data_IF_657173527563
#
_entry.id   IF_657173527563
#
_cell.length_a   1.000
_cell.length_b   1.000
_cell.length_c   1.000
_cell.angle_alpha   90.00
_cell.angle_beta   90.00
_cell.angle_gamma   90.00
#
_symmetry.space_group_name_H-M   'P 1'
#
loop_
_entity.id
_entity.type
_entity.pdbx_description
1 polymer ?
#
# COMPACT_ATOMS: atom_id res chain seq x y z
N UNK A 1 0.89 13.85 27.08
CA UNK A 1 1.66 14.80 26.79
C UNK A 1 2.64 14.41 26.10
N UNK A 2 2.87 14.71 24.64
CA UNK A 2 4.49 14.26 23.77
C UNK A 2 5.28 15.04 24.73
N UNK A 3 6.67 14.32 24.46
CA UNK A 3 7.75 14.10 24.78
C UNK A 3 8.26 15.47 23.92
N UNK A 4 8.79 16.43 24.27
CA UNK A 4 9.69 18.00 23.89
C UNK A 4 10.91 16.97 22.98
N UNK A 5 11.04 15.90 22.53
CA UNK A 5 12.56 15.25 22.05
C UNK A 5 11.67 14.10 21.52
N UNK A 6 10.94 13.43 21.44
CA UNK A 6 10.01 12.39 20.38
C UNK A 6 10.39 13.30 18.99
N UNK A 7 10.28 11.93 18.09
CA UNK A 7 10.53 12.41 16.84
C UNK A 7 9.44 11.74 15.37
N UNK A 8 8.15 11.40 16.38
CA UNK A 8 7.31 11.14 15.66
C UNK A 8 6.67 12.17 14.86
N UNK A 9 5.65 11.87 13.82
CA UNK A 9 4.59 12.90 13.38
C UNK A 9 4.15 13.10 14.36
N UNK A 10 3.07 12.91 15.17
CA UNK A 10 2.31 13.07 16.19
C UNK A 10 2.69 14.26 16.92
N UNK A 11 4.20 13.79 17.48
CA UNK A 11 4.99 14.60 18.49
C UNK A 11 5.82 15.77 17.83
N UNK A 12 5.70 15.82 16.91
CA UNK A 12 6.44 16.87 16.00
C UNK A 12 5.30 18.01 15.64
N UNK A 13 4.31 17.53 15.03
CA UNK A 13 2.71 18.52 15.32
C UNK A 13 2.70 19.06 16.39
N UNK A 14 2.88 18.34 17.24
CA UNK A 14 1.85 18.51 18.78
C UNK A 14 3.06 19.72 19.30
N UNK A 15 4.42 19.65 18.90
CA UNK A 15 5.25 20.72 19.44
C UNK A 15 5.64 21.94 19.22
N UNK A 16 5.37 21.89 17.63
CA UNK A 16 4.75 22.87 16.58
C UNK A 16 3.62 23.74 17.06
N UNK A 17 2.59 22.85 17.42
CA UNK A 17 1.00 23.54 17.87
C UNK A 17 1.45 24.23 19.64
N UNK A 18 2.27 23.87 20.40
CA UNK A 18 3.09 24.55 21.59
C UNK A 18 3.83 25.56 21.16
N UNK A 19 4.83 25.46 19.86
CA UNK A 19 5.42 26.72 19.22
C UNK A 19 4.46 27.92 19.34
N UNK A 20 3.55 27.80 18.52
CA UNK A 20 2.89 28.86 18.11
C UNK A 20 1.77 28.90 18.91
N UNK A 21 1.53 28.35 19.90
CA UNK A 21 0.36 28.64 21.36
C UNK A 21 1.83 29.69 22.27
N UNK A 22 3.38 29.16 22.61
CA UNK A 22 3.97 30.02 23.48
C UNK A 22 4.02 31.44 22.88
N UNK A 23 4.44 31.25 20.66
CA UNK A 23 4.88 32.72 20.18
C UNK A 23 3.49 33.62 20.22
N UNK A 24 2.15 33.50 20.44
CA UNK A 24 0.99 34.26 20.67
C UNK A 24 0.81 34.95 22.05
N UNK A 25 1.92 34.31 23.09
CA UNK A 25 2.09 35.15 24.31
C UNK A 25 3.16 35.82 24.19
N UNK A 26 4.48 36.16 23.01
CA UNK A 26 5.32 36.89 23.22
C UNK A 26 5.41 38.26 22.86
N UNK A 27 5.03 39.06 24.01
CA UNK A 27 5.24 40.31 23.79
C UNK A 27 6.24 41.10 22.92
N UNK A 28 5.80 41.73 21.76
CA UNK A 28 6.69 42.53 20.80
C UNK A 28 7.40 41.45 19.59
N UNK A 29 7.08 40.19 19.55
CA UNK A 29 7.27 39.41 18.84
C UNK A 29 7.05 39.97 17.28
N UNK A 30 8.10 39.88 16.43
CA UNK A 30 8.10 40.64 14.88
C UNK A 30 8.47 39.32 13.68
N UNK A 31 7.53 39.39 13.34
CA UNK A 31 8.16 37.80 12.47
C UNK A 31 8.85 38.70 10.98
N UNK A 32 10.21 37.54 10.85
CA UNK A 32 10.97 38.26 10.22
C UNK A 32 10.62 38.05 8.86
N UNK A 33 9.87 37.13 8.39
CA UNK A 33 9.17 37.00 6.81
C UNK A 33 7.84 36.87 7.43
N UNK A 34 6.88 37.12 6.44
CA UNK A 34 5.45 36.74 6.60
C UNK A 34 4.94 34.80 6.85
N UNK A 35 6.02 34.21 6.62
CA UNK A 35 5.47 32.77 6.49
C UNK A 35 5.97 32.54 7.92
N UNK A 36 6.58 33.18 8.98
CA UNK A 36 7.38 33.16 10.25
C UNK A 36 5.80 33.80 10.90
N UNK A 37 4.99 34.60 10.38
CA UNK A 37 3.69 35.63 11.65
C UNK A 37 3.06 33.79 12.13
N UNK A 38 2.42 34.29 13.30
CA UNK A 38 1.67 33.00 14.07
C UNK A 38 0.54 32.49 13.22
N UNK A 39 -0.09 33.63 12.33
CA UNK A 39 -1.28 33.25 11.94
C UNK A 39 -0.51 32.21 10.16
N UNK A 40 0.28 32.95 9.72
CA UNK A 40 0.76 31.85 8.63
C UNK A 40 1.31 30.19 9.27
N UNK A 41 1.82 30.44 9.99
CA UNK A 41 2.47 29.03 11.55
C UNK A 41 1.17 28.15 11.26
N UNK A 42 -0.34 28.80 12.11
CA UNK A 42 -0.99 28.06 11.98
C UNK A 42 -1.92 27.23 10.97
N UNK A 43 -1.60 27.90 10.09
CA UNK A 43 -2.33 27.80 8.64
C UNK A 43 -1.34 26.55 8.18
N UNK A 44 -0.10 26.67 8.08
CA UNK A 44 0.74 25.29 7.77
C UNK A 44 0.39 23.94 9.10
N UNK A 45 -0.04 23.92 10.01
CA UNK A 45 -0.22 23.39 11.25
C UNK A 45 -1.65 22.74 10.57
N UNK A 46 -2.75 23.34 10.51
CA UNK A 46 -3.88 23.03 9.85
C UNK A 46 -3.58 22.23 8.56
N UNK A 47 -2.86 22.77 7.86
CA UNK A 47 -2.80 21.70 5.95
C UNK A 47 -1.93 20.28 6.70
N UNK A 48 -1.17 21.02 7.77
CA UNK A 48 -0.32 18.89 8.41
C UNK A 48 -1.48 18.36 8.82
N UNK A 49 -2.37 18.48 9.38
CA UNK A 49 -3.54 17.79 10.25
C UNK A 49 -4.56 17.39 8.92
N UNK A 50 -4.84 18.04 7.93
CA UNK A 50 -5.47 17.66 7.03
C UNK A 50 -4.93 16.42 5.97
N UNK A 51 -3.29 16.61 5.57
CA UNK A 51 -3.02 15.91 5.02
C UNK A 51 -3.20 14.54 5.83
N UNK A 52 -2.47 14.75 7.14
CA UNK A 52 -2.44 13.39 8.13
C UNK A 52 -3.68 12.70 8.19
N UNK A 53 -4.57 13.22 8.22
CA UNK A 53 -6.00 12.64 7.82
C UNK A 53 -6.69 11.59 6.69
N UNK A 54 -5.79 12.68 5.41
CA UNK A 54 -6.21 12.62 4.13
C UNK A 54 -4.93 10.82 3.85
N UNK A 55 -3.71 11.22 4.65
CA UNK A 55 -2.94 9.83 4.36
C UNK A 55 -3.98 8.81 5.41
N UNK A 56 -4.02 8.86 6.49
CA UNK A 56 -4.56 7.69 7.35
C UNK A 56 -6.11 7.43 6.54
N UNK A 57 -6.55 7.83 6.11
CA UNK A 57 -7.97 7.82 4.98
C UNK A 57 -7.99 6.36 3.78
N UNK A 58 -6.57 7.13 3.27
CA UNK A 58 -5.93 6.14 1.72
C UNK A 58 -5.25 5.38 2.15
N UNK A 59 -4.38 5.47 3.44
CA UNK A 59 -3.84 4.07 3.95
C UNK A 59 -4.96 3.02 4.32
N UNK A 60 -6.03 3.37 5.23
CA UNK A 60 -7.33 3.01 5.22
C UNK A 60 -7.44 1.86 3.60
N UNK A 61 -8.09 2.81 3.20
CA UNK A 61 -8.40 1.95 1.63
C UNK A 61 -7.82 0.91 0.99
N UNK A 62 -6.35 1.53 1.00
CA UNK A 62 -5.05 0.39 0.90
C UNK A 62 -5.31 -0.68 1.30
N UNK A 63 -4.85 -1.00 2.38
CA UNK A 63 -5.14 -1.65 3.30
C UNK A 63 -6.22 -2.46 3.21
N UNK A 64 -7.38 -2.30 2.78
CA UNK A 64 -9.08 -3.04 2.54
C UNK A 64 -8.78 -3.73 1.22
N UNK A 65 -8.03 -2.81 0.32
CA UNK A 65 -7.95 -3.64 -0.89
C UNK A 65 -7.09 -4.89 -0.73
N UNK A 66 -6.11 -4.58 -0.13
CA UNK A 66 -5.35 -5.96 -0.22
C UNK A 66 -5.43 -6.69 0.32
N UNK A 67 -6.33 -6.82 1.74
CA UNK A 67 -7.12 -7.90 2.59
C UNK A 67 -8.55 -8.41 1.41
N UNK A 68 -8.78 -7.62 1.12
CA UNK A 68 -10.16 -8.17 -0.13
C UNK A 68 -8.81 -9.25 -1.41
N UNK A 69 -7.93 -8.49 -1.78
CA UNK A 69 -7.08 -9.69 -3.13
C UNK A 69 -7.06 -10.60 -2.36
N UNK A 70 -5.89 -10.65 -0.88
CA UNK A 70 -5.73 -11.78 -0.37
C UNK A 70 -6.80 -12.61 -0.05
N UNK A 71 -8.22 -11.82 0.59
CA UNK A 71 -9.34 -13.08 0.50
C UNK A 71 -9.64 -13.82 -0.80
N UNK A 72 -9.88 -13.08 -1.61
CA UNK A 72 -9.88 -13.54 -2.96
C UNK A 72 -9.28 -15.15 -3.41
N UNK A 73 -8.02 -14.86 -3.45
CA UNK A 73 -6.76 -15.40 -4.06
C UNK A 73 -6.73 -16.87 -2.89
N UNK A 74 -7.01 -16.30 -1.73
CA UNK A 74 -6.59 -17.41 -0.70
C UNK A 74 -7.34 -17.78 0.10
N UNK A 75 -8.31 -17.01 0.73
CA UNK A 75 -8.67 -17.53 2.35
C UNK A 75 -10.34 -17.67 1.81
N UNK A 76 -11.13 -16.99 1.16
CA UNK A 76 -12.25 -17.65 0.92
C UNK A 76 -12.65 -19.28 0.46
N UNK A 77 -14.20 -19.79 0.76
CA UNK A 77 -14.21 -20.82 0.31
C UNK A 77 -14.21 -20.88 -0.93
N UNK A 78 -14.31 -19.91 -2.16
CA UNK A 78 -14.31 -19.93 -3.60
C UNK A 78 -13.38 -19.29 -3.83
N UNK A 79 -11.86 -19.28 -3.44
CA UNK A 79 -10.86 -18.61 -3.70
C UNK A 79 -10.30 -19.16 -4.70
N UNK A 80 -9.33 -18.80 -5.32
CA UNK A 80 -8.65 -18.67 -6.43
C UNK A 80 -7.49 -20.57 -6.40
N UNK A 81 -6.96 -20.47 -5.01
CA UNK A 81 -6.62 -21.39 -4.33
C UNK A 81 -7.55 -22.55 -4.41
N UNK A 82 -8.16 -22.56 -3.63
CA UNK A 82 -9.21 -23.67 -3.57
C UNK A 82 -10.14 -24.31 -4.51
N UNK A 83 -10.29 -23.00 -5.62
CA UNK A 83 -11.19 -23.63 -6.70
C UNK A 83 -9.81 -24.63 -7.65
N UNK A 84 -8.82 -24.63 -7.65
CA UNK A 84 -7.70 -25.50 -8.61
C UNK A 84 -7.90 -26.88 -8.41
N UNK A 85 -8.08 -27.05 -7.49
CA UNK A 85 -8.26 -29.06 -6.94
C UNK A 85 -9.66 -29.24 -7.26
N UNK A 86 -10.76 -28.99 -7.31
CA UNK A 86 -12.23 -29.22 -8.10
C UNK A 86 -11.68 -29.16 -9.50
N UNK A 87 -11.10 -28.38 -10.04
CA UNK A 87 -11.26 -28.52 -11.71
C UNK A 87 -10.27 -29.52 -11.75
N UNK A 88 -9.15 -29.77 -11.42
CA UNK A 88 -7.67 -30.58 -11.70
C UNK A 88 -8.51 -32.03 -11.61
N UNK A 89 -9.31 -32.29 -10.61
CA UNK A 89 -10.11 -33.39 -10.41
C UNK A 89 -11.56 -34.20 -11.22
N UNK A 90 -11.63 -32.87 -11.75
CA UNK A 90 -13.13 -33.24 -12.81
C UNK A 90 -11.95 -33.23 -13.95
N UNK A 91 -11.56 -32.80 -14.24
CA UNK A 91 -10.23 -33.24 -16.00
C UNK A 91 -9.84 -34.62 -16.32
N UNK A 92 -9.08 -35.07 -14.75
CA UNK A 92 -8.18 -35.86 -14.44
C UNK A 92 -9.80 -37.31 -14.08
N UNK A 93 -10.97 -37.02 -14.01
CA UNK A 93 -11.72 -38.36 -13.90
C UNK A 93 -12.59 -38.27 -15.33
N UNK A 94 -12.82 -36.80 -15.95
CA UNK A 94 -12.89 -37.02 -17.61
C UNK A 94 -12.06 -37.42 -18.39
N UNK A 95 -11.06 -37.28 -18.34
CA UNK A 95 -9.93 -37.22 -19.47
C UNK A 95 -9.10 -38.30 -19.33
N UNK A 96 -9.15 -39.02 -17.88
CA UNK A 96 -7.96 -39.74 -17.68
C UNK A 96 -6.60 -38.90 -17.07
N UNK A 97 -6.19 -39.65 -15.76
CA UNK A 97 -5.06 -39.37 -14.84
C UNK A 97 -3.59 -39.32 -15.90
N UNK A 98 -3.39 -39.68 -16.59
CA UNK A 98 -1.65 -39.71 -17.95
C UNK A 98 -2.94 -39.07 -19.08
N UNK A 99 -3.75 -38.05 -19.49
CA UNK A 99 -4.22 -37.46 -20.29
C UNK A 99 -3.35 -36.42 -20.72
N UNK A 100 -3.25 -36.09 -21.68
CA UNK A 100 -2.23 -34.50 -21.90
C UNK A 100 -3.42 -33.57 -21.82
N UNK A 101 -4.42 -33.59 -21.50
CA UNK A 101 -5.51 -32.22 -20.97
C UNK A 101 -4.95 -32.39 -19.68
N UNK A 102 -5.12 -33.42 -18.73
CA UNK A 102 -5.16 -33.57 -17.17
C UNK A 102 -3.32 -32.68 -16.76
N UNK A 103 -2.21 -33.53 -17.48
CA UNK A 103 -1.18 -32.60 -17.78
C UNK A 103 -0.68 -31.20 -17.78
N UNK A 104 -1.22 -30.68 -19.03
CA UNK A 104 -1.41 -29.21 -19.20
C UNK A 104 -1.99 -28.25 -18.18
N UNK A 105 -3.62 -28.88 -17.34
CA UNK A 105 -3.65 -28.29 -16.64
C UNK A 105 -3.19 -28.61 -14.73
N UNK A 106 -2.64 -29.97 -14.58
CA UNK A 106 -1.77 -29.66 -13.52
C UNK A 106 -0.58 -29.06 -13.47
N UNK A 107 0.33 -29.06 -14.93
CA UNK A 107 1.31 -27.83 -15.12
C UNK A 107 1.08 -26.40 -14.58
N UNK A 108 -0.20 -25.43 -14.83
CA UNK A 108 -0.87 -24.62 -14.90
C UNK A 108 -1.35 -24.26 -13.48
N UNK A 109 -1.85 -25.32 -12.75
CA UNK A 109 -2.59 -25.25 -11.46
C UNK A 109 -1.16 -25.25 -10.08
N UNK A 110 0.09 -25.96 -10.91
CA UNK A 110 1.42 -25.91 -10.40
C UNK A 110 2.14 -24.62 -9.99
N UNK A 111 1.73 -23.96 -11.23
CA UNK A 111 2.39 -22.72 -11.50
C UNK A 111 1.68 -21.65 -10.17
N UNK A 112 0.51 -22.18 -10.06
CA UNK A 112 -0.85 -20.66 -9.77
C UNK A 112 -0.60 -21.33 -8.25
N UNK A 113 0.14 -22.50 -7.73
CA UNK A 113 0.29 -23.00 -6.52
C UNK A 113 1.64 -22.76 -6.01
N UNK A 114 2.51 -22.44 -6.81
CA UNK A 114 3.97 -21.99 -7.19
C UNK A 114 5.09 -23.30 -6.83
N UNK A 115 4.26 -24.29 -6.45
CA UNK A 115 4.68 -26.07 -6.42
C UNK A 115 6.14 -26.23 -7.47
N UNK A 116 6.12 -25.08 -8.61
CA UNK A 116 7.27 -25.92 -9.09
C UNK A 116 8.25 -24.79 -9.61
N UNK A 117 9.24 -24.48 -8.48
CA UNK A 117 10.81 -23.71 -8.62
C UNK A 117 11.34 -24.61 -9.70
N UNK A 118 11.21 -24.35 -11.07
CA UNK A 118 12.54 -24.71 -12.10
C UNK A 118 13.71 -24.63 -11.45
N UNK A 119 14.48 -25.11 -11.38
CA UNK A 119 16.34 -24.52 -10.91
C UNK A 119 16.24 -23.49 -11.71
N UNK A 120 17.00 -22.49 -10.91
CA UNK A 120 17.17 -21.31 -11.43
C UNK A 120 18.31 -21.32 -12.34
N UNK A 121 18.09 -20.87 -13.51
CA UNK A 121 19.19 -21.34 -14.86
C UNK A 121 19.73 -20.21 -14.37
N UNK A 122 21.27 -19.80 -14.33
CA UNK A 122 21.84 -18.83 -14.93
C UNK A 122 22.12 -18.53 -16.52
N UNK A 123 22.04 -17.41 -16.63
CA UNK A 123 22.12 -17.00 -18.15
C UNK A 123 23.51 -16.82 -18.32
N UNK A 124 23.89 -16.67 -19.62
CA UNK A 124 25.40 -16.61 -20.26
C UNK A 124 26.44 -15.66 -19.46
N UNK A 125 25.75 -14.80 -18.51
CA UNK A 125 26.35 -14.10 -18.20
C UNK A 125 26.33 -14.39 -16.14
N UNK A 126 26.10 -15.26 -15.99
CA UNK A 126 26.13 -15.96 -14.55
C UNK A 126 25.23 -14.67 -13.60
N UNK A 127 24.11 -14.04 -13.91
CA UNK A 127 22.99 -13.37 -13.18
C UNK A 127 22.02 -14.42 -12.86
N UNK A 128 21.13 -14.50 -11.91
CA UNK A 128 19.62 -15.17 -11.62
C UNK A 128 18.78 -14.57 -12.39
N UNK A 129 18.40 -14.82 -12.79
CA UNK A 129 17.12 -14.64 -13.36
C UNK A 129 15.84 -15.54 -12.20
N UNK A 130 15.42 -14.74 -11.68
CA UNK A 130 14.11 -15.15 -10.58
C UNK A 130 13.09 -15.94 -11.98
N UNK A 131 12.61 -17.13 -11.43
CA UNK A 131 11.32 -17.52 -12.44
C UNK A 131 10.00 -17.87 -11.26
N UNK A 132 10.16 -16.26 -10.47
CA UNK A 132 8.89 -17.17 -9.53
C UNK A 132 7.95 -16.43 -10.00
N UNK A 133 6.73 -17.03 -10.47
CA UNK A 133 5.30 -17.13 -10.98
C UNK A 133 4.41 -16.67 -9.85
N UNK A 134 4.84 -16.17 -8.41
CA UNK A 134 3.68 -15.64 -7.32
C UNK A 134 2.91 -14.52 -7.23
N UNK A 135 3.27 -14.16 -8.38
CA UNK A 135 2.69 -12.21 -8.61
C UNK A 135 1.20 -12.62 -9.17
N UNK A 136 0.50 -12.01 -8.33
CA UNK A 136 -0.97 -11.91 -8.52
C UNK A 136 -0.92 -11.65 -9.73
N UNK A 137 -0.90 -11.30 -10.13
CA UNK A 137 -1.02 -11.09 -11.84
C UNK A 137 -0.19 -12.02 -12.75
N UNK A 138 0.36 -12.81 -12.84
CA UNK A 138 1.18 -14.29 -13.24
C UNK A 138 -0.04 -15.21 -12.57
N UNK A 139 -0.86 -15.62 -11.49
CA UNK A 139 -1.69 -16.13 -10.91
C UNK A 139 -2.84 -16.15 -11.62
N UNK A 140 -3.57 -14.69 -12.08
CA UNK A 140 -4.46 -14.43 -13.07
C UNK A 140 -4.81 -14.66 -13.91
N UNK A 141 -3.33 -14.46 -14.78
CA UNK A 141 -3.09 -15.07 -16.06
C UNK A 141 -2.74 -16.85 -16.04
N UNK A 142 -2.44 -17.25 -15.30
CA UNK A 142 -2.13 -18.64 -15.52
C UNK A 142 -3.55 -19.26 -15.07
N UNK A 143 -4.91 -18.38 -14.93
CA UNK A 143 -6.33 -18.49 -14.54
C UNK A 143 -7.22 -18.10 -15.47
N UNK A 144 -6.58 -17.64 -16.08
CA UNK A 144 -7.23 -17.10 -17.53
C UNK A 144 -6.89 -18.30 -18.74
N UNK A 145 -5.58 -18.55 -18.60
CA UNK A 145 -5.48 -19.98 -19.75
C UNK A 145 -6.09 -21.04 -19.08
N UNK A 146 -6.23 -21.44 -17.81
CA UNK A 146 -6.79 -22.48 -17.55
C UNK A 146 -7.95 -22.33 -18.12
N UNK A 147 -8.93 -21.81 -18.23
CA UNK A 147 -10.14 -21.30 -18.54
C UNK A 147 -10.43 -21.18 -19.86
N UNK A 148 -9.57 -20.79 -20.64
CA UNK A 148 -9.26 -21.14 -22.01
C UNK A 148 -9.13 -22.06 -22.63
N UNK A 149 -8.67 -23.26 -22.06
CA UNK A 149 -8.12 -24.48 -22.05
C UNK A 149 -9.48 -25.06 -21.88
N UNK A 150 -10.17 -25.35 -20.61
CA UNK A 150 -11.52 -25.41 -20.42
C UNK A 150 -12.56 -25.43 -21.57
N UNK A 151 -12.52 -24.27 -22.16
CA UNK A 151 -13.73 -23.50 -23.01
C UNK A 151 -13.13 -24.31 -24.24
N UNK A 152 -12.10 -24.67 -24.28
CA UNK A 152 -11.75 -25.66 -25.67
C UNK A 152 -12.23 -27.00 -25.86
N UNK A 153 -12.24 -27.28 -24.22
CA UNK A 153 -13.14 -28.58 -24.62
C UNK A 153 -14.22 -28.99 -24.81
N UNK A 154 -15.26 -27.61 -24.63
CA UNK A 154 -16.70 -27.74 -25.50
C UNK A 154 -17.55 -28.63 -24.48
N UNK A 155 -18.24 -29.27 -24.84
CA UNK A 155 -19.20 -30.30 -24.34
C UNK A 155 -18.53 -31.39 -23.25
N UNK A 156 -17.02 -31.56 -23.60
CA UNK A 156 -16.83 -32.60 -22.99
C UNK A 156 -16.26 -32.09 -21.53
N UNK A 157 -16.46 -30.98 -21.42
CA UNK A 157 -16.30 -30.02 -20.00
C UNK A 157 -17.47 -29.15 -19.25
N UNK A 158 -18.36 -30.23 -18.79
CA UNK A 158 -19.49 -30.02 -18.38
C UNK A 158 -19.96 -30.02 -16.87
N UNK A 159 -19.01 -29.77 -15.98
CA UNK A 159 -19.23 -30.23 -14.59
C UNK A 159 -20.74 -29.70 -13.68
N UNK A 160 -21.02 -30.64 -13.13
CA UNK A 160 -22.56 -30.20 -12.24
C UNK A 160 -22.18 -29.94 -10.97
N UNK A 161 -20.71 -29.52 -10.68
CA UNK A 161 -20.36 -28.45 -9.43
C UNK A 161 -20.07 -27.24 -10.39
N UNK A 162 -21.62 -26.38 -10.42
CA UNK A 162 -21.27 -25.22 -10.38
C UNK A 162 -20.44 -23.90 -10.01
N UNK A 163 -19.45 -24.29 -9.11
CA UNK A 163 -18.27 -23.34 -8.72
C UNK A 163 -17.30 -23.74 -10.17
N UNK A 164 -17.21 -24.37 -10.72
CA UNK A 164 -16.18 -24.82 -11.78
C UNK A 164 -16.69 -25.21 -12.56
N UNK A 165 -17.63 -24.15 -13.65
CA UNK A 165 -18.25 -23.76 -14.72
C UNK A 165 -17.41 -22.82 -15.16
N UNK A 166 -17.47 -23.04 -16.82
CA UNK A 166 -16.35 -21.76 -17.01
C UNK A 166 -17.01 -20.46 -17.25
N UNK A 167 -18.11 -20.27 -16.96
CA UNK A 167 -18.72 -19.35 -16.98
C UNK A 167 -18.74 -19.05 -15.41
N UNK A 168 -18.63 -19.44 -14.31
CA UNK A 168 -18.62 -18.82 -12.84
C UNK A 168 -16.74 -18.64 -12.83
N UNK A 169 -15.89 -19.72 -13.22
CA UNK A 169 -14.89 -19.21 -13.62
C UNK A 169 -14.14 -17.96 -14.10
N UNK A 170 -14.77 -17.84 -14.84
CA UNK A 170 -14.88 -16.01 -15.68
C UNK A 170 -15.39 -15.05 -14.56
N UNK A 171 -16.34 -14.98 -14.40
CA UNK A 171 -16.49 -14.12 -13.13
C UNK A 171 -15.79 -14.15 -12.30
N UNK A 172 -15.12 -15.27 -11.51
CA UNK A 172 -14.39 -15.06 -10.53
C UNK A 172 -13.27 -14.53 -11.23
N UNK A 173 -12.32 -15.10 -12.70
CA UNK A 173 -11.71 -14.10 -13.28
C UNK A 173 -11.33 -12.67 -13.30
N UNK A 174 -13.00 -12.30 -13.52
CA UNK A 174 -13.30 -10.57 -13.37
C UNK A 174 -13.09 -10.00 -11.98
N UNK A 175 -13.75 -10.85 -10.67
CA UNK A 175 -13.24 -10.59 -9.65
C UNK A 175 -11.78 -10.07 -8.79
N UNK A 176 -10.56 -11.58 -9.56
CA UNK A 176 -9.28 -11.31 -9.07
C UNK A 176 -8.89 -10.26 -9.89
N UNK A 177 -9.23 -10.08 -11.28
CA UNK A 177 -8.59 -8.60 -11.83
C UNK A 177 -8.96 -7.57 -11.30
N UNK A 178 -10.24 -7.28 -11.24
CA UNK A 178 -11.12 -5.98 -10.62
C UNK A 178 -10.15 -5.98 -9.15
N UNK A 179 -9.73 -6.91 -8.52
CA UNK A 179 -8.82 -6.93 -6.94
C UNK A 179 -7.56 -6.23 -7.14
N UNK A 180 -6.93 -6.98 -8.05
CA UNK A 180 -5.24 -6.42 -8.54
C UNK A 180 -5.84 -4.95 -8.70
N UNK A 181 -6.49 -4.36 -9.67
CA UNK A 181 -6.72 -3.26 -10.19
C UNK A 181 -6.95 -1.89 -8.89
N UNK A 182 -7.76 -2.76 -7.96
CA UNK A 182 -8.11 -2.02 -6.59
C UNK A 182 -6.76 -1.59 -5.58
N UNK A 183 -6.33 -2.93 -5.60
CA UNK A 183 -4.91 -2.52 -4.90
C UNK A 183 -3.81 -1.42 -5.80
N UNK A 184 -3.79 -1.59 -7.14
CA UNK A 184 -3.17 -0.34 -7.95
C UNK A 184 -3.30 1.13 -7.84
N UNK A 185 -5.01 0.98 -7.65
CA UNK A 185 -5.69 2.29 -7.74
C UNK A 185 -5.30 3.15 -6.08
N UNK A 186 -5.70 2.22 -5.25
CA UNK A 186 -5.55 2.32 -3.86
C UNK A 186 -4.11 3.24 -3.58
N UNK A 187 -3.20 2.37 -4.31
CA UNK A 187 -1.90 2.66 -3.95
C UNK A 187 -1.76 4.11 -4.29
N UNK A 188 -2.16 4.03 -5.89
CA UNK A 188 -1.48 5.28 -6.49
C UNK A 188 -2.33 6.71 -6.10
N UNK A 189 -3.06 6.46 -4.81
CA UNK A 189 -3.56 7.46 -4.23
C UNK A 189 -2.83 7.65 -2.82
N UNK A 190 -2.56 6.67 -2.08
CA UNK A 190 -1.90 7.01 -0.84
C UNK A 190 -0.28 7.58 -0.88
N UNK A 191 0.49 6.91 -2.53
CA UNK A 191 1.91 7.22 -2.57
C UNK A 191 2.10 9.11 -2.57
N UNK A 192 1.17 9.96 -3.36
CA UNK A 192 1.16 10.90 -3.60
C UNK A 192 0.85 12.05 -2.03
N UNK A 193 0.07 11.65 -1.58
CA UNK A 193 -0.38 11.72 -0.19
C UNK A 193 1.05 11.75 0.67
N UNK A 194 1.82 10.42 1.06
CA UNK A 194 2.36 10.44 1.47
C UNK A 194 4.03 11.39 1.48
N UNK A 195 4.00 11.05 0.10
CA UNK A 195 4.90 12.47 -0.56
C UNK A 195 4.94 13.77 0.19
N UNK A 196 3.49 14.53 -0.30
CA UNK A 196 2.86 15.46 0.22
C UNK A 196 3.32 16.01 2.02
N UNK A 197 2.93 14.91 2.51
CA UNK A 197 3.10 14.55 4.16
C UNK A 197 4.57 15.37 4.41
N UNK A 198 5.03 14.30 3.74
CA UNK A 198 7.06 14.41 3.87
C UNK A 198 7.20 15.68 3.45
N UNK A 199 7.22 16.30 2.58
CA UNK A 199 7.39 17.82 2.33
C UNK A 199 6.90 19.03 3.02
N UNK A 200 5.61 18.44 3.84
CA UNK A 200 4.80 19.37 4.53
C UNK A 200 5.20 19.49 5.89
N UNK A 201 6.04 18.27 6.69
CA UNK A 201 6.94 18.12 7.59
C UNK A 201 7.73 18.59 7.44
N UNK A 202 8.94 19.10 6.43
CA UNK A 202 10.27 19.36 6.05
C UNK A 202 9.96 20.89 6.34
N UNK A 203 8.75 21.38 5.87
CA UNK A 203 8.62 23.15 5.68
C UNK A 203 8.43 23.22 7.02
N UNK A 204 7.86 22.79 7.78
CA UNK A 204 7.42 22.30 9.24
C UNK A 204 8.79 22.66 10.08
N UNK A 205 9.40 22.40 9.85
CA UNK A 205 10.90 21.54 10.54
C UNK A 205 11.86 23.12 10.06
N UNK A 206 11.47 23.33 8.69
CA UNK A 206 12.52 24.82 8.39
C UNK A 206 11.77 26.21 8.92
N UNK A 207 10.48 26.01 9.19
CA UNK A 207 9.64 27.39 9.22
C UNK A 207 10.01 27.59 10.92
N UNK A 208 9.75 26.09 11.90
CA UNK A 208 10.16 26.53 13.50
C UNK A 208 11.69 26.83 13.38
N UNK A 209 12.09 26.49 12.69
CA UNK A 209 13.90 26.35 13.20
C UNK A 209 13.90 27.90 12.82
N UNK A 210 13.51 28.65 11.41
CA UNK A 210 13.62 30.43 11.54
C UNK A 210 12.68 30.48 12.78
N UNK A 211 11.99 30.48 13.10
CA UNK A 211 10.76 31.30 14.74
C UNK A 211 11.67 31.15 15.37
N UNK A 212 12.46 30.28 15.96
CA UNK A 212 13.18 29.89 16.82
C UNK A 212 14.38 31.08 16.92
N UNK A 213 15.02 30.92 15.58
CA UNK A 213 16.25 31.65 15.29
C UNK A 213 15.90 33.33 15.47
N UNK A 214 14.51 33.69 14.93
CA UNK A 214 14.09 35.16 14.90
C UNK A 214 13.77 35.37 16.40
N UNK A 215 13.34 34.48 17.57
CA UNK A 215 12.88 34.73 18.67
C UNK A 215 13.89 35.20 19.48
N UNK A 216 15.05 34.19 19.31
CA UNK A 216 16.34 33.76 19.43
C UNK A 216 17.82 35.61 19.61
N UNK A 217 16.91 35.89 18.06
CA UNK A 217 17.89 37.64 17.61
C UNK A 217 16.82 38.48 18.77
N UNK A 218 15.35 38.24 18.73
CA UNK A 218 15.29 39.69 19.19
C UNK A 218 14.90 39.71 20.86
N UNK A 219 14.89 38.47 21.50
CA UNK A 219 14.80 38.54 22.93
C UNK A 219 16.45 38.18 23.62
N UNK A 220 16.97 38.00 22.87
CA UNK A 220 18.46 37.51 23.37
C UNK A 220 18.31 35.65 23.87
N UNK A 221 19.73 34.97 23.74
CA UNK A 221 19.87 33.49 24.02
C UNK A 221 19.50 33.25 25.39
N UNK A 222 19.43 33.90 26.48
CA UNK A 222 19.08 34.04 27.72
C UNK A 222 17.84 34.16 28.11
N UNK A 223 17.01 34.69 27.51
CA UNK A 223 15.59 35.08 27.62
C UNK A 223 14.70 34.09 27.62
N UNK A 224 13.57 34.25 28.58
CA UNK A 224 12.58 33.25 28.99
C UNK A 224 12.19 32.75 27.72
N UNK A 225 11.95 33.78 27.02
CA UNK A 225 10.89 33.08 25.53
C UNK A 225 11.79 32.26 24.62
N UNK A 226 13.23 32.62 24.38
CA UNK A 226 13.81 31.56 23.65
C UNK A 226 13.70 30.07 24.67
N UNK A 227 14.08 30.22 25.63
CA UNK A 227 14.70 28.99 26.53
C UNK A 227 13.27 28.04 26.66
N UNK A 228 12.06 28.75 26.39
CA UNK A 228 10.26 28.20 26.16
C UNK A 228 10.68 27.12 24.97
N UNK A 229 11.09 27.66 24.08
CA UNK A 229 10.69 27.08 22.89
C UNK A 229 11.71 26.29 22.26
N UNK A 230 13.31 26.54 22.66
CA UNK A 230 14.76 26.14 22.02
C UNK A 230 14.46 24.37 22.16
N UNK A 231 13.39 23.63 22.54
CA UNK A 231 13.93 22.82 23.56
C UNK A 231 12.64 21.63 22.37
N UNK A 232 11.98 22.55 21.42
CA UNK A 232 10.59 21.76 20.73
C UNK A 232 11.39 21.04 19.48
N UNK A 233 11.46 19.75 19.44
CA UNK A 233 11.93 19.03 18.14
C UNK A 233 11.10 18.93 17.51
N UNK A 234 10.81 19.41 16.12
CA UNK A 234 9.51 20.02 15.03
C UNK A 234 10.48 19.54 13.41
#
# INVERSE_FOLDING_TARGET
MASRTENTFGARLYNAEQLSTNLATFAGYVPLTPETSVAAYNTLITAIEDVNAQVAAAHSQFSLAVDNRQYLFMKSETSLFKTMSPILSYVKAKFGKKSEQAAEITTLVNNIRGEKTTKLKRDEEGEFVSQSHRSYGSQTQYFADIITILNSYGAAYAPTNTSITTENLTLQLEALTAANTQVTTAYSTLKPLQDMRLNEYSTLSSRSQTIKDAVKSQYGIQSSEYKLIKGYKI
#
